data_IF_570185124467
#
_entry.id   IF_570185124467
#
_cell.length_a   1.000
_cell.length_b   1.000
_cell.length_c   1.000
_cell.angle_alpha   90.00
_cell.angle_beta   90.00
_cell.angle_gamma   90.00
#
_symmetry.space_group_name_H-M   'P 1'
#
loop_
_entity.id
_entity.type
_entity.pdbx_description
1 polymer ?
#
# COMPACT_ATOMS: atom_id res chain seq x y z
N UNK A 1 -5.44 -31.53 22.11
CA UNK A 1 -5.50 -30.25 23.00
C UNK A 1 -6.25 -29.48 22.31
N UNK A 2 -6.88 -28.34 22.50
CA UNK A 2 -7.06 -27.24 21.59
C UNK A 2 -5.74 -26.06 21.85
N UNK A 3 -5.25 -25.96 20.39
CA UNK A 3 -4.83 -24.88 20.40
C UNK A 3 -4.84 -23.66 20.94
N UNK A 4 -4.83 -22.91 21.31
CA UNK A 4 -4.90 -21.18 22.37
C UNK A 4 -3.89 -20.19 21.18
N UNK A 5 -4.82 -19.67 20.97
CA UNK A 5 -3.95 -18.39 20.42
C UNK A 5 -4.20 -17.11 20.70
N UNK A 6 -3.32 -15.53 20.87
CA UNK A 6 -3.84 -14.74 21.30
C UNK A 6 -4.96 -13.63 20.85
N UNK A 7 -4.54 -13.89 19.23
CA UNK A 7 -5.28 -13.56 18.13
C UNK A 7 -5.37 -14.35 16.65
N UNK A 8 -6.76 -14.33 16.66
CA UNK A 8 -6.99 -14.87 15.19
C UNK A 8 -7.46 -14.16 14.14
N UNK A 9 -6.50 -14.15 12.88
CA UNK A 9 -7.22 -13.48 11.44
C UNK A 9 -7.82 -14.26 10.78
N UNK A 10 -8.55 -13.72 10.00
CA UNK A 10 -9.57 -14.68 9.36
C UNK A 10 -9.37 -14.15 7.93
N UNK A 11 -8.92 -14.80 7.01
CA UNK A 11 -8.27 -14.33 5.49
C UNK A 11 -6.91 -14.13 5.85
N UNK A 12 -6.30 -14.15 4.09
CA UNK A 12 -4.82 -14.29 3.92
C UNK A 12 -4.79 -13.19 2.66
N UNK A 13 -5.82 -12.00 2.67
CA UNK A 13 -5.55 -10.73 1.63
C UNK A 13 -4.69 -9.44 2.77
N UNK A 14 -4.22 -8.91 1.51
CA UNK A 14 -3.62 -7.60 2.49
C UNK A 14 -4.22 -7.08 3.46
N UNK A 15 -5.10 -7.09 3.59
CA UNK A 15 -5.97 -6.40 5.27
C UNK A 15 -5.16 -7.37 6.36
N UNK A 16 -5.99 -8.61 5.98
CA UNK A 16 -5.39 -9.84 6.97
C UNK A 16 -4.16 -9.69 7.20
N UNK A 17 -3.29 -9.76 6.27
CA UNK A 17 -1.89 -10.21 6.53
C UNK A 17 -1.04 -8.96 7.30
N UNK A 18 -2.00 -7.48 7.19
CA UNK A 18 -1.53 -6.11 7.40
C UNK A 18 -1.67 -6.33 9.08
N UNK A 19 -2.99 -6.74 9.45
CA UNK A 19 -3.21 -6.77 10.96
C UNK A 19 -2.65 -7.84 11.55
N UNK A 20 -2.18 -9.14 10.69
CA UNK A 20 -1.49 -10.55 11.29
C UNK A 20 -0.45 -9.80 11.58
N UNK A 21 0.60 -8.98 10.87
CA UNK A 21 2.01 -8.84 11.50
C UNK A 21 1.67 -7.61 12.75
N UNK A 22 0.91 -6.35 12.53
CA UNK A 22 0.49 -5.90 13.47
C UNK A 22 -0.16 -6.42 14.83
N UNK A 23 -0.48 -7.46 14.79
CA UNK A 23 -0.80 -8.20 15.93
C UNK A 23 0.31 -8.75 16.07
N UNK A 24 1.00 -9.19 15.76
CA UNK A 24 2.45 -10.05 15.95
C UNK A 24 3.78 -8.97 16.66
N UNK A 25 3.24 -7.63 16.47
CA UNK A 25 4.12 -6.83 17.22
C UNK A 25 3.93 -6.81 18.89
N UNK A 26 2.67 -7.32 19.35
CA UNK A 26 2.11 -7.25 20.95
C UNK A 26 1.43 -8.09 20.97
N UNK A 27 1.57 -9.44 20.32
CA UNK A 27 0.82 -10.42 20.67
C UNK A 27 1.87 -11.92 20.98
N UNK A 28 1.72 -12.70 21.46
CA UNK A 28 2.95 -14.12 21.75
C UNK A 28 2.72 -14.65 20.25
N UNK A 29 1.32 -15.06 20.03
CA UNK A 29 1.04 -16.16 18.98
C UNK A 29 -0.43 -15.46 18.11
N UNK A 30 -0.06 -15.70 17.03
CA UNK A 30 -0.81 -14.89 15.96
C UNK A 30 -1.21 -16.39 15.14
N UNK A 31 -2.56 -17.10 15.13
CA UNK A 31 -2.93 -17.49 14.04
C UNK A 31 -3.55 -16.65 12.19
N UNK A 32 -3.59 -17.20 11.33
CA UNK A 32 -4.02 -17.09 10.19
C UNK A 32 -5.10 -17.93 9.96
N UNK A 33 -5.86 -17.83 9.46
CA UNK A 33 -6.65 -18.76 8.59
C UNK A 33 -7.40 -18.14 7.68
N UNK A 34 -7.36 -19.10 6.50
CA UNK A 34 -7.87 -18.72 4.80
C UNK A 34 -8.84 -19.56 4.10
N UNK A 35 -9.60 -19.79 4.25
CA UNK A 35 -10.96 -20.37 3.62
C UNK A 35 -10.28 -20.95 2.32
N UNK A 36 -9.43 -19.89 1.42
CA UNK A 36 -9.01 -20.43 -0.13
C UNK A 36 -8.37 -21.41 0.41
N UNK A 37 -8.07 -22.55 -0.92
CA UNK A 37 -6.91 -23.77 -1.15
C UNK A 37 -5.62 -22.51 -1.37
N UNK A 38 -4.43 -23.13 -1.06
CA UNK A 38 -2.91 -22.65 -1.08
C UNK A 38 -2.76 -21.69 -2.68
N UNK A 39 -3.44 -22.20 -3.64
CA UNK A 39 -3.00 -21.47 -4.99
C UNK A 39 -3.89 -20.75 -5.12
N UNK A 40 -5.26 -20.42 -4.63
CA UNK A 40 -5.93 -19.07 -4.29
C UNK A 40 -6.17 -18.00 -3.26
N UNK A 41 -5.10 -18.78 -1.81
CA UNK A 41 -4.93 -17.55 -0.92
C UNK A 41 -4.86 -16.40 -1.51
N UNK A 42 -4.81 -15.30 -0.43
CA UNK A 42 -5.15 -13.75 -0.97
C UNK A 42 -6.16 -12.78 -1.40
N UNK A 43 -7.73 -13.64 -2.03
CA UNK A 43 -8.42 -13.31 -2.10
C UNK A 43 -8.02 -12.00 -3.44
N UNK A 44 -9.03 -10.83 -2.98
CA UNK A 44 -9.00 -9.84 -4.55
C UNK A 44 -7.71 -9.65 -4.43
N UNK A 45 -6.18 -9.26 -3.55
CA UNK A 45 -5.26 -9.22 -3.83
C UNK A 45 -4.61 -9.89 -4.38
N UNK A 46 -4.48 -11.16 -4.94
CA UNK A 46 -3.77 -11.69 -5.59
C UNK A 46 -3.92 -11.35 -6.81
N UNK A 47 -5.05 -10.75 -7.26
CA UNK A 47 -5.68 -10.17 -8.70
C UNK A 47 -4.98 -8.43 -9.08
N UNK A 48 -4.48 -8.01 -8.24
CA UNK A 48 -4.08 -6.36 -8.12
C UNK A 48 -3.03 -6.40 -9.10
N UNK A 49 -1.98 -6.82 -9.07
CA UNK A 49 -0.63 -7.17 -9.73
C UNK A 49 0.33 -5.93 -9.03
N UNK A 50 0.31 -5.74 -7.25
CA UNK A 50 1.14 -4.92 -6.45
C UNK A 50 0.98 -3.48 -6.88
N UNK A 51 0.08 -2.81 -7.47
CA UNK A 51 -0.02 -1.30 -7.60
C UNK A 51 -0.80 -0.89 -6.60
N UNK A 52 -0.32 0.23 -5.21
CA UNK A 52 -0.92 0.30 -4.04
C UNK A 52 -1.16 2.48 -4.05
N UNK A 53 -1.96 3.25 -4.20
CA UNK A 53 -2.49 4.00 -4.42
C UNK A 53 -2.40 4.68 -2.79
N UNK A 54 -1.71 5.40 -2.57
CA UNK A 54 -1.52 6.63 -1.34
C UNK A 54 -1.69 8.19 -2.11
N UNK A 55 -1.61 8.84 -0.73
CA UNK A 55 -1.53 10.22 -0.98
C UNK A 55 0.20 10.51 -0.54
N UNK A 56 0.69 11.51 -1.53
CA UNK A 56 2.33 12.00 -1.14
C UNK A 56 2.53 13.41 -1.99
N UNK A 57 3.53 13.68 -1.19
CA UNK A 57 4.16 15.68 -1.48
C UNK A 57 5.41 15.59 -2.17
N UNK A 58 5.77 15.10 -3.54
CA UNK A 58 6.71 14.88 -4.43
C UNK A 58 7.22 13.62 -4.06
N UNK A 59 8.63 14.18 -4.71
CA UNK A 59 9.75 12.63 -4.80
C UNK A 59 10.63 12.93 -3.24
N UNK A 60 10.26 13.45 -2.42
CA UNK A 60 11.24 13.05 -1.43
C UNK A 60 10.09 11.72 -0.13
N UNK A 61 8.80 12.26 -0.70
CA UNK A 61 7.75 11.13 0.03
C UNK A 61 8.03 10.05 -0.63
N UNK A 62 8.57 9.67 -1.64
CA UNK A 62 8.90 8.64 -2.77
C UNK A 62 10.24 7.92 -2.14
N UNK A 63 11.44 8.92 -2.36
CA UNK A 63 12.20 8.41 -1.42
C UNK A 63 12.44 7.82 0.03
N UNK A 64 11.82 7.94 0.69
CA UNK A 64 11.16 7.79 1.84
C UNK A 64 10.98 6.11 1.89
N UNK A 65 10.10 5.77 0.86
CA UNK A 65 9.82 4.73 0.39
C UNK A 65 10.53 3.68 -0.35
N UNK A 66 11.28 3.68 -1.27
CA UNK A 66 12.51 3.33 -1.95
C UNK A 66 14.09 4.47 -1.72
N UNK A 67 14.47 3.86 -0.97
CA UNK A 67 15.60 4.96 -0.53
C UNK A 67 17.03 4.33 -0.69
N UNK A 68 17.00 3.12 -1.77
CA UNK A 68 18.01 2.53 -2.63
C UNK A 68 17.81 3.15 -3.77
N UNK A 69 17.18 4.18 -4.10
CA UNK A 69 17.28 5.27 -5.57
C UNK A 69 19.08 5.46 -5.63
N UNK A 70 19.37 5.20 -6.71
CA UNK A 70 20.34 6.16 -7.57
C UNK A 70 20.08 7.49 -7.74
N UNK A 71 21.06 8.28 -7.56
CA UNK A 71 21.09 9.83 -8.03
C UNK A 71 20.54 9.85 -9.13
N UNK A 72 21.15 8.97 -10.43
CA UNK A 72 20.69 9.15 -11.83
C UNK A 72 19.11 8.94 -11.98
N UNK A 73 18.53 7.93 -10.93
CA UNK A 73 17.15 7.58 -10.86
C UNK A 73 16.61 8.89 -10.19
N UNK A 74 16.65 9.35 -9.44
CA UNK A 74 16.40 10.75 -8.72
C UNK A 74 16.35 11.96 -10.26
N UNK A 75 17.25 11.92 -10.48
CA UNK A 75 17.63 13.24 -11.75
C UNK A 75 16.96 13.08 -13.04
N UNK A 76 16.04 11.48 -13.31
CA UNK A 76 15.54 11.55 -14.23
C UNK A 76 13.95 10.98 -14.14
N UNK A 77 13.68 10.73 -13.01
CA UNK A 77 12.26 10.61 -12.65
C UNK A 77 11.81 11.95 -11.93
N UNK A 78 10.15 12.55 -12.68
CA UNK A 78 9.30 13.51 -12.35
C UNK A 78 8.08 12.89 -11.85
N UNK A 79 7.92 12.98 -10.42
CA UNK A 79 6.62 12.96 -9.67
C UNK A 79 6.32 14.26 -9.51
N UNK A 80 4.71 14.75 -9.84
CA UNK A 80 4.64 15.50 -9.21
C UNK A 80 3.83 15.20 -7.43
N UNK A 81 2.63 15.62 -6.61
CA UNK A 81 2.31 15.74 -5.73
C UNK A 81 1.01 14.96 -6.42
N UNK A 82 0.37 13.77 -5.56
CA UNK A 82 -0.94 13.46 -5.22
C UNK A 82 -1.26 13.77 -3.69
N UNK A 83 -2.05 14.52 -3.32
CA UNK A 83 -2.38 15.09 -1.96
C UNK A 83 -3.28 13.99 -1.99
N UNK A 84 -3.60 14.59 -0.20
CA UNK A 84 -5.02 13.78 0.60
C UNK A 84 -5.88 14.41 0.19
N UNK A 85 -6.22 15.53 -0.22
CA UNK A 85 -7.90 16.00 -0.84
C UNK A 85 -7.54 15.56 -2.05
N UNK A 86 -6.79 15.69 -3.05
CA UNK A 86 -6.84 14.79 -3.92
C UNK A 86 -7.84 13.77 -4.36
N UNK A 87 -6.78 12.35 -3.28
CA UNK A 87 -7.35 11.03 -3.25
C UNK A 87 -8.10 10.97 -2.95
N UNK A 88 -8.94 11.74 -1.49
CA UNK A 88 -10.08 11.93 -1.13
C UNK A 88 -11.57 12.07 -2.42
N UNK A 89 -11.10 13.37 -2.87
CA UNK A 89 -11.96 14.07 -4.13
C UNK A 89 -11.57 12.40 -5.34
N UNK A 90 -11.08 11.58 -5.29
CA UNK A 90 -10.80 10.91 -6.25
C UNK A 90 -11.74 10.05 -6.08
N UNK A 91 -12.05 9.32 -4.89
CA UNK A 91 -12.35 8.35 -3.83
C UNK A 91 -14.11 8.75 -3.83
N UNK A 92 -14.61 10.26 -3.34
CA UNK A 92 -15.88 10.27 -3.69
C UNK A 92 -16.59 10.16 -5.09
N UNK A 93 -15.65 10.65 -5.77
CA UNK A 93 -15.82 10.78 -7.28
C UNK A 93 -16.57 9.53 -8.32
N UNK A 94 -15.50 8.22 -7.65
CA UNK A 94 -15.16 7.14 -8.34
C UNK A 94 -16.10 5.91 -7.54
N UNK A 95 -16.98 6.61 -6.37
CA UNK A 95 -18.34 5.93 -5.63
C UNK A 95 -19.31 6.59 -5.63
N UNK A 96 -19.46 7.65 -6.72
CA UNK A 96 -20.77 8.38 -6.25
C UNK A 96 -20.79 8.93 -5.71
N UNK A 97 -20.11 8.95 -4.27
CA UNK A 97 -20.18 9.85 -2.78
C UNK A 97 -20.76 8.57 -1.87
N UNK A 98 -20.49 7.21 -1.75
CA UNK A 98 -21.07 5.94 -1.91
C UNK A 98 -20.10 5.39 -0.64
N UNK A 99 -18.96 6.56 -0.80
CA UNK A 99 -17.73 6.07 0.34
C UNK A 99 -18.39 6.77 2.01
N UNK A 100 -18.07 5.93 2.97
CA UNK A 100 -18.29 6.12 3.91
C UNK A 100 -17.00 7.16 4.49
N UNK A 101 -17.39 8.69 4.22
CA UNK A 101 -16.14 10.26 4.36
C UNK A 101 -15.21 9.39 5.51
N UNK A 102 -15.78 9.34 7.09
CA UNK A 102 -14.90 8.63 7.74
C UNK A 102 -14.07 8.11 8.22
N UNK A 103 -14.21 6.95 7.48
CA UNK A 103 -13.25 5.72 6.62
C UNK A 103 -12.11 6.48 5.96
N UNK A 104 -13.16 7.16 4.45
CA UNK A 104 -12.09 7.90 3.62
C UNK A 104 -10.86 8.57 4.23
N UNK A 105 -11.41 9.50 5.08
CA UNK A 105 -10.12 10.29 6.05
C UNK A 105 -8.90 9.81 6.34
N UNK A 106 -9.57 8.80 7.10
CA UNK A 106 -8.76 7.55 7.74
C UNK A 106 -7.84 6.89 6.90
N UNK A 107 -8.31 6.27 5.69
CA UNK A 107 -7.48 5.89 4.52
C UNK A 107 -6.73 6.60 4.01
N UNK A 108 -7.05 7.54 3.59
CA UNK A 108 -6.59 8.76 3.03
C UNK A 108 -5.03 9.66 3.39
N UNK A 109 -5.42 10.06 4.99
CA UNK A 109 -4.63 10.15 6.34
C UNK A 109 -3.87 9.52 6.45
N UNK A 110 -3.79 8.65 6.65
CA UNK A 110 -2.92 6.93 6.99
C UNK A 110 -2.02 6.17 5.79
N UNK A 111 -2.80 6.58 4.49
CA UNK A 111 -1.98 6.35 3.63
C UNK A 111 -0.51 6.03 3.03
N UNK A 112 0.53 6.72 3.39
CA UNK A 112 1.44 7.05 3.43
C UNK A 112 2.23 6.88 4.74
N UNK A 113 2.26 6.88 6.05
CA UNK A 113 2.41 6.40 6.97
C UNK A 113 2.00 4.55 6.79
N UNK A 114 1.50 4.25 6.61
CA UNK A 114 0.88 2.67 6.63
C UNK A 114 2.34 1.98 5.11
N UNK A 115 2.46 2.90 4.04
CA UNK A 115 3.60 2.46 2.97
C UNK A 115 4.62 2.48 3.86
N UNK A 116 5.40 3.33 4.62
CA UNK A 116 6.81 3.30 5.57
C UNK A 116 6.50 2.45 6.48
N UNK A 117 5.84 2.32 6.70
CA UNK A 117 5.28 1.16 7.79
C UNK A 117 5.42 -0.15 7.42
N UNK A 118 4.63 -0.84 6.09
CA UNK A 118 4.98 -1.67 5.03
C UNK A 118 6.27 -2.07 4.83
N UNK A 119 7.23 -1.09 4.52
CA UNK A 119 8.29 -0.85 4.03
C UNK A 119 9.26 -1.36 5.41
N UNK A 120 8.84 -0.74 6.53
CA UNK A 120 9.75 -0.78 7.74
C UNK A 120 9.70 -2.70 8.12
N UNK A 121 8.47 -3.12 7.86
CA UNK A 121 8.51 -5.05 7.67
C UNK A 121 8.70 -5.59 6.55
N UNK A 122 9.57 -4.65 5.84
CA UNK A 122 10.71 -5.53 4.36
C UNK A 122 9.73 -5.61 3.44
N UNK A 123 8.39 -4.75 2.91
CA UNK A 123 8.16 -4.88 1.81
C UNK A 123 8.99 -4.00 1.15
N UNK A 124 9.14 -4.41 -0.21
CA UNK A 124 10.21 -3.53 -0.93
C UNK A 124 9.65 -3.16 -2.03
N UNK A 125 9.01 -1.42 -2.01
CA UNK A 125 8.43 -1.17 -3.14
C UNK A 125 9.85 -0.54 -4.53
N UNK A 126 9.30 -0.64 -5.35
CA UNK A 126 9.82 0.04 -6.96
C UNK A 126 9.06 1.25 -7.69
N UNK A 127 9.58 1.64 -8.36
CA UNK A 127 8.83 2.58 -9.18
C UNK A 127 8.45 1.84 -10.79
N UNK A 128 6.83 1.64 -10.89
CA UNK A 128 6.31 1.18 -12.21
C UNK A 128 6.43 1.77 -13.40
N UNK A 129 7.78 1.84 -14.09
CA UNK A 129 8.06 2.27 -14.78
C UNK A 129 7.16 2.51 -16.37
N UNK A 130 6.85 0.88 -16.36
CA UNK A 130 5.96 0.22 -17.34
C UNK A 130 4.46 0.46 -17.28
N UNK A 131 4.17 1.05 -16.42
CA UNK A 131 2.44 0.92 -16.22
C UNK A 131 2.10 2.43 -15.86
N UNK A 132 2.63 3.48 -14.92
CA UNK A 132 2.80 4.61 -14.49
C UNK A 132 3.45 5.73 -14.74
N UNK A 133 4.66 4.99 -15.78
CA UNK A 133 5.34 6.46 -16.26
C UNK A 133 5.14 6.47 -17.39
N UNK A 134 5.54 8.33 -18.33
CA UNK A 134 5.77 7.93 -19.72
C UNK A 134 7.24 8.79 -19.73
N UNK A 135 7.96 8.43 -21.09
CA UNK A 135 8.85 9.05 -21.23
C UNK A 135 8.89 10.21 -22.01
N UNK A 136 9.61 11.18 -21.40
CA UNK A 136 9.37 12.77 -21.88
C UNK A 136 10.91 13.39 -21.56
N UNK A 137 11.51 12.96 -23.15
CA UNK A 137 13.01 13.36 -23.64
C UNK A 137 13.52 12.57 -22.43
N UNK A 138 15.01 13.21 -21.79
CA UNK A 138 15.56 12.18 -20.63
C UNK A 138 14.88 11.99 -19.50
N UNK A 139 13.88 12.62 -19.07
CA UNK A 139 12.75 11.96 -18.15
C UNK A 139 11.76 11.25 -18.03
N UNK A 140 10.85 10.28 -16.91
CA UNK A 140 9.90 9.56 -16.84
C UNK A 140 8.53 10.64 -15.84
N UNK A 141 7.84 10.92 -16.53
CA UNK A 141 6.97 11.34 -15.45
C UNK A 141 5.74 10.41 -15.10
N UNK A 142 5.80 10.22 -13.80
CA UNK A 142 4.25 9.64 -13.40
C UNK A 142 3.26 10.42 -13.00
N UNK A 143 2.28 9.54 -13.59
CA UNK A 143 0.87 10.13 -13.05
C UNK A 143 0.29 9.47 -12.33
#
# INVERSE_FOLDING_TARGET
MASHYDVVVVGAGNAALSAAIAAKENADSVLVLEKAPEYFRGGNTYFTGGIIRFAFDGLDDIRTLIPDMSETEVNQVEVGSYTENQFYDDMMRVTEGLTDPDLAQILVSQSLPTMQWLQSKGVRFVLSYGRQAFKDGDKYRFW
#
